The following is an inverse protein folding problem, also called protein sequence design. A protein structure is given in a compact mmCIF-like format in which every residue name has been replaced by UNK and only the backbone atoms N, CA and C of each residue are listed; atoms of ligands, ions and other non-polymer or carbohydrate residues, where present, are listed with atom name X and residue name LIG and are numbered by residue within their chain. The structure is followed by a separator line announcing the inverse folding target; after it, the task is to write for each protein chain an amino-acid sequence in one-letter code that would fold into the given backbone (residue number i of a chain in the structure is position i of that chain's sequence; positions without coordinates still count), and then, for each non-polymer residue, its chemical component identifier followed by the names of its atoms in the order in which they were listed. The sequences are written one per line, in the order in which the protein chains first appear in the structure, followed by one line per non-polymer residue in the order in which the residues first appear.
data_IF_507268152857
#
_entry.id   IF_507268152857
#
_cell.length_a   1.000
_cell.length_b   1.000
_cell.length_c   1.000
_cell.angle_alpha   90.00
_cell.angle_beta   90.00
_cell.angle_gamma   90.00
#
_symmetry.space_group_name_H-M   'P 1'
#
loop_
_entity.id
_entity.type
_entity.pdbx_description
1 polymer ?
#
# COMPACT_ATOMS: atom_id res chain seq x y z
N UNK A 1 17.46 2.89 2.15
CA UNK A 1 16.56 3.30 2.00
C UNK A 1 15.04 3.52 2.75
N UNK A 2 14.55 4.79 2.71
CA UNK A 2 13.98 5.45 3.54
C UNK A 2 12.22 4.83 3.46
N UNK A 3 11.87 4.03 4.08
CA UNK A 3 10.29 3.33 3.87
C UNK A 3 9.07 4.46 4.16
N UNK A 4 9.31 5.19 4.66
CA UNK A 4 8.38 6.59 4.78
C UNK A 4 9.49 7.54 3.94
N UNK A 5 9.27 8.20 3.05
CA UNK A 5 9.63 9.79 2.78
C UNK A 5 8.32 10.41 3.64
N UNK A 6 9.24 11.77 3.49
CA UNK A 6 8.50 12.94 3.57
C UNK A 6 7.54 13.22 3.09
N UNK A 7 7.29 12.84 1.88
CA UNK A 7 6.02 13.08 0.69
C UNK A 7 4.78 12.24 1.27
N UNK A 8 5.93 10.79 1.62
CA UNK A 8 4.54 9.94 2.15
C UNK A 8 3.97 10.03 2.94
N UNK A 9 5.00 10.61 3.64
CA UNK A 9 4.25 10.99 5.37
C UNK A 9 2.94 11.80 5.51
N UNK A 10 3.19 12.89 4.53
CA UNK A 10 2.35 13.83 4.36
C UNK A 10 1.11 13.54 3.66
N UNK A 11 1.02 12.68 2.67
CA UNK A 11 0.07 11.91 1.69
C UNK A 11 -0.98 11.29 3.00
N UNK A 12 -0.42 10.44 3.72
CA UNK A 12 -0.76 9.42 5.15
C UNK A 12 -1.25 10.28 5.78
N UNK A 13 -1.07 11.18 5.90
CA UNK A 13 -1.55 12.44 7.13
C UNK A 13 -3.00 12.80 6.89
N UNK A 14 -2.83 13.56 5.34
CA UNK A 14 -4.22 14.23 4.41
C UNK A 14 -4.83 13.29 5.06
N UNK A 15 -4.84 12.30 4.28
CA UNK A 15 -5.60 10.82 4.18
C UNK A 15 -5.72 10.72 5.56
N UNK A 16 -5.56 10.87 6.41
CA UNK A 16 -5.44 10.39 8.28
C UNK A 16 -6.54 11.50 8.56
N UNK A 17 -6.42 12.82 7.79
CA UNK A 17 -7.36 13.90 8.56
C UNK A 17 -9.54 13.55 8.39
N UNK A 18 -9.41 12.57 7.40
CA UNK A 18 -10.81 12.32 7.04
C UNK A 18 -10.97 10.83 7.25
N UNK A 19 -11.04 10.22 8.32
CA UNK A 19 -10.76 8.96 8.92
C UNK A 19 -11.84 8.14 8.28
N UNK A 20 -12.08 7.29 7.86
CA UNK A 20 -13.29 6.09 7.37
C UNK A 20 -13.58 6.05 5.83
N UNK A 21 -12.76 7.30 5.35
CA UNK A 21 -12.86 7.66 3.33
C UNK A 21 -11.94 6.30 3.45
N UNK A 22 -12.86 6.48 1.91
CA UNK A 22 -11.95 5.32 1.03
C UNK A 22 -11.27 6.25 -0.02
N UNK A 23 -9.67 5.71 0.54
CA UNK A 23 -8.58 6.91 0.40
C UNK A 23 -8.07 5.79 -0.70
N UNK A 24 -6.98 6.66 -1.55
CA UNK A 24 -6.35 5.72 -2.17
C UNK A 24 -5.11 5.61 -1.83
N UNK A 25 -4.74 4.40 -1.45
CA UNK A 25 -3.31 4.00 -1.04
C UNK A 25 -1.82 5.10 -1.24
N UNK A 26 -1.23 5.18 -0.22
CA UNK A 26 -0.09 6.28 -0.62
C UNK A 26 1.38 5.21 -0.69
N UNK A 27 1.60 4.24 0.08
CA UNK A 27 2.61 3.11 0.18
C UNK A 27 1.60 1.57 0.32
N UNK A 28 2.58 0.85 -0.59
CA UNK A 28 2.76 -0.21 -0.29
C UNK A 28 3.90 -0.96 0.16
N UNK A 29 4.12 -1.68 1.61
CA UNK A 29 4.82 -2.73 1.74
C UNK A 29 4.78 -3.89 1.49
N UNK A 30 6.03 -4.52 1.03
CA UNK A 30 6.07 -6.18 1.20
C UNK A 30 7.56 -6.64 1.92
N UNK A 31 7.09 -8.03 1.85
CA UNK A 31 8.29 -8.99 2.35
C UNK A 31 9.39 -9.39 1.39
N UNK A 32 10.55 -8.93 1.38
CA UNK A 32 11.33 -9.24 0.53
C UNK A 32 12.18 -10.74 0.27
N UNK A 33 11.60 -11.46 1.31
CA UNK A 33 11.42 -13.03 1.25
C UNK A 33 10.41 -13.81 0.55
N UNK A 34 9.48 -13.25 -0.15
CA UNK A 34 8.05 -13.73 -0.21
C UNK A 34 6.72 -13.70 0.32
N UNK A 35 6.96 -13.60 1.58
CA UNK A 35 6.21 -14.05 3.20
C UNK A 35 5.37 -12.89 3.16
N UNK A 36 4.10 -12.70 2.50
CA UNK A 36 3.22 -12.02 2.54
C UNK A 36 3.31 -10.19 1.87
N UNK A 37 1.95 -9.33 1.72
CA UNK A 37 2.37 -8.18 1.59
C UNK A 37 1.62 -7.86 2.70
N UNK A 38 2.41 -6.85 3.44
CA UNK A 38 2.20 -6.24 4.61
C UNK A 38 1.34 -5.95 5.19
N UNK A 39 0.69 -4.93 3.92
CA UNK A 39 -0.68 -3.71 3.93
C UNK A 39 0.00 -2.83 2.51
N UNK A 40 -1.43 -2.04 2.42
CA UNK A 40 -1.50 -1.08 1.66
C UNK A 40 -1.91 0.40 3.01
N UNK A 41 -1.59 1.37 3.19
CA UNK A 41 -1.24 2.01 3.93
C UNK A 41 -2.03 3.26 3.42
N UNK A 42 -3.39 3.69 4.13
CA UNK A 42 -3.97 5.11 3.76
C UNK A 42 -4.50 6.09 4.92
N UNK A 43 -4.33 5.11 6.05
CA UNK A 43 -5.01 5.86 7.33
C UNK A 43 -3.46 6.65 8.10
N UNK A 44 -3.67 8.09 8.06
CA UNK A 44 -2.38 9.24 8.90
C UNK A 44 -2.40 9.01 10.15
N UNK A 45 -2.05 7.93 10.82
CA UNK A 45 -1.39 7.75 12.08
C UNK A 45 -0.05 6.62 11.81
N UNK A 46 1.41 7.18 11.03
CA UNK A 46 2.31 6.77 10.14
C UNK A 46 3.12 6.16 11.15
N UNK A 47 3.38 6.79 12.32
CA UNK A 47 4.33 6.95 13.32
C UNK A 47 3.79 5.50 14.33
N UNK A 48 2.85 5.21 14.40
CA UNK A 48 1.86 4.01 15.53
C UNK A 48 1.97 2.67 14.34
N UNK A 49 1.68 2.72 13.54
CA UNK A 49 1.11 1.76 12.56
C UNK A 49 2.92 1.27 11.79
N UNK A 50 3.85 2.20 11.58
CA UNK A 50 4.80 2.23 10.84
C UNK A 50 5.79 1.80 11.46
N UNK A 51 5.77 2.28 13.17
CA UNK A 51 6.76 1.43 14.04
C UNK A 51 6.69 0.20 14.36
N UNK A 52 5.49 -0.78 14.02
CA UNK A 52 5.08 -1.77 14.19
C UNK A 52 5.29 -2.39 13.07
N UNK A 53 5.56 -1.86 11.73
CA UNK A 53 5.88 -2.49 10.52
C UNK A 53 7.54 -2.51 10.07
N UNK A 54 8.14 -1.23 10.52
CA UNK A 54 9.22 -0.89 10.48
C UNK A 54 10.45 -1.59 11.48
N UNK A 55 10.09 -2.15 12.73
CA UNK A 55 10.56 -3.10 13.78
C UNK A 55 9.95 -4.45 13.31
N UNK A 56 9.37 -5.05 12.87
CA UNK A 56 9.75 -6.27 12.09
C UNK A 56 11.12 -6.67 11.46
N UNK A 57 11.68 -7.55 12.12
CA UNK A 57 12.93 -7.99 11.77
C UNK A 57 12.39 -9.29 11.70
N UNK A 58 12.58 -9.84 10.08
CA UNK A 58 12.59 -10.49 9.26
C UNK A 58 13.86 -11.76 9.33
N UNK A 59 13.69 -12.76 8.94
CA UNK A 59 14.70 -14.16 9.33
C UNK A 59 16.13 -13.42 8.38
N UNK A 60 17.32 -13.20 8.58
CA UNK A 60 18.75 -12.88 8.58
C UNK A 60 18.79 -11.38 8.73
N UNK A 61 17.99 -10.96 9.79
CA UNK A 61 17.67 -9.78 9.76
C UNK A 61 17.24 -8.66 8.93
N UNK A 62 16.38 -9.17 7.97
CA UNK A 62 15.65 -8.20 6.80
C UNK A 62 14.52 -7.37 7.54
N UNK A 63 14.15 -6.15 6.97
CA UNK A 63 13.01 -5.63 7.06
C UNK A 63 12.38 -5.49 6.18
N UNK A 64 11.41 -5.16 6.32
CA UNK A 64 10.02 -4.73 4.97
C UNK A 64 10.50 -4.14 4.56
N UNK A 65 10.03 -3.81 2.86
CA UNK A 65 10.52 -2.92 2.16
C UNK A 65 9.39 -1.80 1.71
N UNK A 66 9.23 -1.16 0.93
CA UNK A 66 8.58 -0.51 0.11
C UNK A 66 8.74 -0.73 -1.19
N UNK A 67 7.38 -0.77 -1.51
CA UNK A 67 7.42 -0.95 -3.70
C UNK A 67 7.40 0.46 -4.30
N UNK A 68 8.70 0.54 -4.31
CA UNK A 68 9.06 1.79 -5.25
C UNK A 68 8.17 2.51 -6.34
N UNK A 69 7.52 1.81 -7.17
CA UNK A 69 6.87 1.51 -8.01
C UNK A 69 5.36 1.51 -7.97
N UNK A 70 5.23 1.82 -6.85
CA UNK A 70 3.58 1.13 -6.58
C UNK A 70 2.92 2.80 -6.57
N UNK A 71 2.07 2.82 -7.37
CA UNK A 71 0.99 3.98 -7.61
C UNK A 71 0.00 3.95 -7.08
N UNK A 72 -0.98 4.48 -6.03
CA UNK A 72 -2.22 4.39 -5.68
C UNK A 72 -2.96 4.78 -6.73
N UNK A 73 -3.40 3.88 -7.31
CA UNK A 73 -4.82 4.27 -8.26
C UNK A 73 -5.98 3.98 -8.61
N UNK A 74 -6.28 3.51 -7.26
CA UNK A 74 -8.06 3.12 -6.99
C UNK A 74 -8.06 3.42 -5.63
N UNK A 75 -9.09 3.23 -5.00
CA UNK A 75 -9.74 3.30 -3.55
C UNK A 75 -8.97 2.16 -2.74
N UNK A 76 -8.48 1.75 -1.80
CA UNK A 76 -8.77 0.73 -0.86
C UNK A 76 -9.42 -0.22 -1.22
N UNK A 77 -10.81 0.35 -0.90
CA UNK A 77 -11.82 -0.52 -0.91
C UNK A 77 -11.66 -1.69 -2.27
N UNK A 78 -11.02 -0.97 -3.35
CA UNK A 78 -10.97 -1.55 -4.96
C UNK A 78 -10.32 -2.98 -4.54
N UNK A 79 -9.26 -2.12 -3.74
CA UNK A 79 -7.87 -3.02 -4.16
C UNK A 79 -8.43 -4.25 -2.66
N UNK A 80 -8.71 -4.24 -1.78
CA UNK A 80 -9.39 -5.25 -1.05
C UNK A 80 -10.41 -6.03 -1.44
N UNK A 81 -11.28 -5.91 -2.28
CA UNK A 81 -12.14 -6.32 -2.92
C UNK A 81 -11.77 -7.22 -3.94
N UNK A 82 -11.11 -6.91 -5.11
CA UNK A 82 -10.23 -7.63 -6.10
C UNK A 82 -9.01 -8.71 -5.70
N UNK A 83 -8.41 -8.09 -3.89
CA UNK A 83 -7.53 -9.20 -3.48
C UNK A 83 -8.51 -10.32 -2.85
N UNK A 84 -9.77 -9.93 -2.22
CA UNK A 84 -10.74 -10.89 -1.69
C UNK A 84 -11.10 -12.14 -2.92
N UNK A 85 -11.35 -11.42 -3.89
CA UNK A 85 -11.90 -12.24 -5.38
C UNK A 85 -11.06 -12.94 -5.76
N UNK A 86 -9.73 -12.71 -5.53
CA UNK A 86 -8.99 -13.76 -6.84
C UNK A 86 -7.85 -14.28 -5.20
N UNK A 87 -8.18 -14.19 -4.18
CA UNK A 87 -7.55 -14.50 -3.43
C UNK A 87 -5.62 -14.39 -3.06
N UNK A 88 -5.46 -13.03 -4.06
CA UNK A 88 -3.91 -12.70 -4.28
C UNK A 88 -3.83 -11.56 -4.85
N UNK A 89 -3.38 -10.73 -3.67
CA UNK A 89 -3.49 -9.13 -3.77
C UNK A 89 -2.28 -9.27 -4.79
N UNK A 90 -1.18 -10.08 -5.19
CA UNK A 90 -0.08 -9.93 -6.55
C UNK A 90 -0.96 -10.09 -7.63
N UNK A 91 -2.08 -10.85 -7.54
CA UNK A 91 -3.05 -11.30 -8.81
C UNK A 91 -4.05 -9.88 -8.79
N UNK A 92 -4.63 -9.09 -7.92
CA UNK A 92 -5.30 -7.51 -7.81
C UNK A 92 -4.55 -6.71 -8.52
N UNK A 93 -3.09 -6.59 -7.98
CA UNK A 93 -2.42 -5.55 -8.47
C UNK A 93 -2.18 -5.97 -10.10
N UNK A 94 -2.26 -6.45 -10.83
CA UNK A 94 -2.23 -6.71 -12.06
C UNK A 94 -3.54 -6.16 -12.91
N UNK A 95 -4.75 -6.60 -12.24
CA UNK A 95 -5.67 -6.24 -12.35
C UNK A 95 -6.39 -4.70 -12.38
N UNK A 96 -5.60 -4.46 -10.84
CA UNK A 96 -6.29 -3.23 -10.33
C UNK A 96 -5.21 -1.99 -11.60
N UNK A 97 -4.12 -2.32 -11.91
CA UNK A 97 -3.13 -1.76 -12.99
C UNK A 97 -3.40 -1.54 -14.24
N UNK A 98 -4.44 -2.87 -14.55
CA UNK A 98 -5.36 -3.09 -15.80
C UNK A 98 -6.39 -1.53 -15.98
N UNK A 99 -7.46 -2.40 -15.03
CA UNK A 99 -8.63 -1.42 -14.75
C UNK A 99 -8.52 0.20 -14.84
N UNK A 100 -6.64 0.95 -14.10
CA UNK A 100 -6.59 2.06 -13.85
C UNK A 100 -5.99 2.75 -14.80
N UNK A 101 -5.27 1.95 -16.13
CA UNK A 101 -5.33 2.22 -17.36
C UNK A 101 -6.46 2.65 -18.31
N UNK A 102 -7.37 1.47 -18.23
CA UNK A 102 -8.37 1.78 -19.05
C UNK A 102 -9.45 2.95 -18.54
N UNK A 103 -9.69 3.61 -17.69
CA UNK A 103 -9.96 4.51 -17.15
C UNK A 103 -9.06 6.21 -17.61
N UNK A 104 -8.01 5.89 -17.30
CA UNK A 104 -7.32 6.61 -17.86
C UNK A 104 -7.18 6.87 -19.58
N UNK A 105 -7.43 5.54 -20.55
CA UNK A 105 -7.83 6.34 -21.67
C UNK A 105 -9.66 6.56 -22.23
N UNK A 106 -10.03 6.40 -21.29
CA UNK A 106 -11.76 6.76 -21.51
C UNK A 106 -11.69 8.39 -21.25
N UNK A 107 -11.01 9.18 -20.16
CA UNK A 107 -10.84 10.64 -19.97
C UNK A 107 -9.79 11.68 -21.24
#
# INVERSE_FOLDING_TARGET
MRLLTLEIRAALLINGRNRGADHVPVVKFFNPLGEGVFGLADVGYPELGFRGIASLRLPRGMGIERDLLFAGLLPISVWAQTAREIGSIRAAERMVRAAARARREEK
#
